data_IF_405299123277
#
_entry.id   IF_405299123277
#
_cell.length_a   1.000
_cell.length_b   1.000
_cell.length_c   1.000
_cell.angle_alpha   90.00
_cell.angle_beta   90.00
_cell.angle_gamma   90.00
#
_symmetry.space_group_name_H-M   'P 1'
#
loop_
_entity.id
_entity.type
_entity.pdbx_description
1 polymer ?
#
# COMPACT_ATOMS: atom_id res chain seq x y z
N UNK A 1 53.71 18.28 -45.31
CA UNK A 1 54.29 17.44 -46.08
C UNK A 1 53.71 15.97 -45.47
N UNK A 2 53.47 15.38 -46.45
CA UNK A 2 52.77 14.18 -46.44
C UNK A 2 53.63 13.18 -46.33
N UNK A 3 53.17 11.43 -45.61
CA UNK A 3 52.80 10.20 -46.04
C UNK A 3 51.78 9.28 -45.03
N UNK A 4 51.31 9.02 -45.45
CA UNK A 4 50.58 7.58 -46.38
C UNK A 4 50.64 6.37 -45.60
N UNK A 5 49.50 6.29 -46.01
CA UNK A 5 48.97 4.39 -45.79
C UNK A 5 49.55 3.34 -44.49
N UNK A 6 48.38 3.36 -43.69
CA UNK A 6 48.34 1.86 -43.54
C UNK A 6 46.98 0.91 -42.96
N UNK A 7 46.29 0.16 -43.96
CA UNK A 7 45.12 0.26 -43.98
C UNK A 7 45.01 -1.79 -43.55
N UNK A 8 44.65 -2.34 -42.51
CA UNK A 8 43.67 -3.84 -42.79
C UNK A 8 43.45 -3.99 -41.20
N UNK A 9 41.76 -4.04 -41.37
CA UNK A 9 40.82 -5.42 -41.66
C UNK A 9 40.97 -6.74 -40.80
N UNK A 10 40.48 -6.63 -40.36
CA UNK A 10 39.25 -7.77 -39.95
C UNK A 10 39.82 -9.31 -38.48
N UNK A 11 38.92 -9.38 -38.01
CA UNK A 11 38.17 -10.71 -37.85
C UNK A 11 37.87 -11.01 -36.94
N UNK A 12 36.50 -11.25 -36.52
CA UNK A 12 35.17 -11.41 -36.32
C UNK A 12 35.72 -13.12 -35.62
N UNK A 13 36.04 -13.70 -34.43
CA UNK A 13 35.81 -15.09 -33.89
C UNK A 13 34.62 -14.80 -33.26
N UNK A 14 33.86 -15.81 -33.73
CA UNK A 14 32.44 -16.81 -32.82
C UNK A 14 33.04 -18.29 -32.93
N UNK A 15 32.99 -18.71 -31.64
CA UNK A 15 33.47 -20.22 -31.21
C UNK A 15 32.10 -20.52 -30.48
N UNK A 16 31.11 -21.48 -30.95
CA UNK A 16 30.24 -22.15 -30.55
C UNK A 16 31.11 -23.30 -29.93
N UNK A 17 30.85 -23.98 -28.77
CA UNK A 17 30.91 -25.11 -28.22
C UNK A 17 29.51 -25.95 -27.92
N UNK A 18 29.49 -26.68 -28.59
CA UNK A 18 28.63 -28.19 -28.46
C UNK A 18 29.30 -29.43 -27.98
N UNK A 19 28.80 -29.76 -26.82
CA UNK A 19 29.69 -31.45 -26.42
C UNK A 19 27.99 -31.88 -25.33
N UNK A 20 27.59 -32.87 -26.57
CA UNK A 20 26.69 -33.50 -25.53
C UNK A 20 27.07 -34.56 -24.54
N UNK A 21 25.91 -35.19 -23.91
CA UNK A 21 25.57 -36.96 -23.50
C UNK A 21 26.33 -37.43 -23.37
N UNK A 22 25.99 -38.08 -21.75
CA UNK A 22 25.25 -39.56 -21.32
C UNK A 22 25.64 -39.59 -19.60
N UNK A 23 24.32 -39.77 -18.81
CA UNK A 23 23.39 -41.34 -18.93
C UNK A 23 24.06 -41.22 -17.68
N UNK A 24 22.40 -41.64 -17.07
CA UNK A 24 22.23 -42.43 -15.23
C UNK A 24 21.46 -42.48 -14.75
N UNK A 25 19.82 -43.18 -14.72
CA UNK A 25 18.30 -43.58 -14.33
C UNK A 25 18.49 -43.81 -12.79
N UNK A 26 17.50 -43.10 -12.05
CA UNK A 26 16.52 -43.61 -11.09
C UNK A 26 16.00 -42.86 -10.75
N UNK A 27 14.12 -43.16 -10.36
CA UNK A 27 13.37 -42.46 -10.24
C UNK A 27 13.11 -42.10 -8.62
N UNK A 28 12.52 -41.09 -8.24
CA UNK A 28 12.16 -40.84 -7.11
C UNK A 28 11.16 -39.23 -6.85
N UNK A 29 10.18 -38.82 -6.56
CA UNK A 29 9.37 -37.65 -6.29
C UNK A 29 9.53 -36.84 -7.43
N UNK A 30 8.03 -36.62 -8.19
CA UNK A 30 6.78 -35.22 -8.72
C UNK A 30 7.29 -34.45 -7.68
N UNK A 31 7.98 -33.05 -8.14
CA UNK A 31 8.09 -31.98 -7.38
C UNK A 31 6.40 -31.15 -7.99
N UNK A 32 5.32 -31.39 -6.97
CA UNK A 32 4.17 -30.62 -7.40
C UNK A 32 4.45 -29.25 -8.19
N UNK A 33 3.61 -29.21 -9.21
CA UNK A 33 3.77 -27.97 -9.87
C UNK A 33 3.11 -26.27 -9.46
N UNK A 34 4.56 -26.53 -9.04
CA UNK A 34 4.76 -24.88 -8.64
C UNK A 34 5.04 -24.02 -9.96
N UNK A 35 4.20 -22.92 -10.16
CA UNK A 35 4.40 -21.81 -10.73
C UNK A 35 3.62 -21.66 -12.17
N UNK A 36 3.27 -20.51 -12.37
CA UNK A 36 3.58 -19.91 -13.71
C UNK A 36 2.00 -20.11 -14.85
N UNK A 37 0.82 -19.23 -14.70
CA UNK A 37 0.52 -18.66 -15.39
C UNK A 37 1.28 -17.73 -16.00
N UNK A 38 2.10 -17.53 -16.98
CA UNK A 38 2.59 -16.99 -17.81
C UNK A 38 1.50 -16.13 -18.86
N UNK A 39 1.05 -14.72 -18.64
CA UNK A 39 0.58 -13.96 -18.84
C UNK A 39 1.44 -12.84 -19.23
N UNK A 40 1.72 -12.29 -20.64
CA UNK A 40 2.65 -11.48 -21.51
C UNK A 40 2.50 -9.84 -20.68
N UNK A 41 3.65 -9.64 -20.50
CA UNK A 41 3.83 -7.67 -20.56
C UNK A 41 3.60 -7.16 -18.96
N UNK A 42 4.48 -7.22 -18.52
CA UNK A 42 5.20 -6.32 -17.37
C UNK A 42 4.11 -6.24 -16.03
N UNK A 43 3.40 -7.21 -15.57
CA UNK A 43 2.22 -7.48 -14.29
C UNK A 43 3.64 -6.73 -12.96
N UNK A 44 2.91 -5.63 -12.28
CA UNK A 44 4.42 -5.35 -11.09
C UNK A 44 3.25 -6.84 -10.78
N UNK A 45 4.05 -7.74 -9.55
CA UNK A 45 4.06 -8.99 -8.89
C UNK A 45 3.96 -8.24 -7.47
N UNK A 46 2.31 -8.70 -7.36
CA UNK A 46 1.86 -8.15 -5.92
C UNK A 46 2.05 -9.24 -5.35
N UNK A 47 2.60 -9.19 -3.63
CA UNK A 47 2.60 -10.20 -2.72
C UNK A 47 1.69 -10.19 -1.67
N UNK A 48 1.01 -11.02 -1.47
CA UNK A 48 0.02 -11.38 -0.60
C UNK A 48 0.64 -12.76 0.46
N UNK A 49 0.14 -12.76 1.81
CA UNK A 49 -0.01 -14.07 2.60
C UNK A 49 -1.25 -13.71 3.11
N UNK A 50 -2.00 -15.30 2.59
CA UNK A 50 -3.72 -14.84 3.55
C UNK A 50 -4.34 -15.92 2.32
N UNK A 51 -5.84 -15.94 2.80
CA UNK A 51 -6.43 -16.23 1.72
C UNK A 51 -6.59 -15.57 0.70
N UNK A 52 -7.24 -15.94 -0.44
CA UNK A 52 -7.55 -14.71 -1.59
C UNK A 52 -8.81 -14.30 -1.36
N UNK A 53 -8.74 -12.62 -1.28
CA UNK A 53 -9.89 -11.94 -0.72
C UNK A 53 -10.86 -11.67 -1.96
N UNK A 54 -12.32 -12.10 -1.33
CA UNK A 54 -13.31 -11.95 -1.80
C UNK A 54 -14.12 -10.50 -2.83
N UNK A 55 -13.27 -9.60 -1.76
CA UNK A 55 -14.16 -8.29 -2.44
C UNK A 55 -13.19 -7.69 -3.43
N UNK A 56 -11.72 -8.28 -3.70
CA UNK A 56 -11.05 -7.61 -4.83
C UNK A 56 -11.08 -8.66 -6.39
N UNK A 57 -10.86 -7.51 -7.15
CA UNK A 57 -11.17 -8.48 -8.69
C UNK A 57 -9.68 -7.79 -9.32
N UNK A 58 -9.28 -8.20 -10.63
CA UNK A 58 -8.69 -7.01 -11.01
C UNK A 58 -9.65 -7.10 -12.77
N UNK A 59 -9.38 -5.54 -13.39
CA UNK A 59 -10.02 -4.84 -14.25
C UNK A 59 -8.70 -4.43 -14.86
N UNK A 60 -8.87 -4.68 -16.31
CA UNK A 60 -8.01 -4.26 -17.53
C UNK A 60 -6.65 -3.74 -16.73
N UNK A 61 -6.19 -4.44 -15.90
CA UNK A 61 -4.21 -4.24 -14.60
C UNK A 61 -4.58 -3.54 -14.00
N UNK A 62 -6.20 -2.97 -13.32
CA UNK A 62 -6.20 -2.24 -12.35
C UNK A 62 -6.81 -2.98 -10.89
N UNK A 63 -6.06 -2.96 -9.79
CA UNK A 63 -7.00 -4.15 -8.37
C UNK A 63 -8.19 -3.08 -8.17
N UNK A 64 -9.39 -3.96 -8.10
CA UNK A 64 -10.13 -2.87 -7.75
C UNK A 64 -10.72 -3.78 -6.96
N UNK A 65 -11.13 -2.72 -5.25
CA UNK A 65 -11.68 -3.44 -3.91
C UNK A 65 -12.98 -3.24 -3.71
N UNK A 66 -13.74 -3.61 -3.88
CA UNK A 66 -15.42 -3.16 -3.62
C UNK A 66 -15.34 -3.10 -1.69
N UNK A 67 -15.55 -2.28 -1.39
CA UNK A 67 -15.41 -1.89 0.17
C UNK A 67 -17.10 -1.42 0.02
N UNK A 68 -18.19 -1.92 -0.98
CA UNK A 68 -19.50 -1.45 -0.72
C UNK A 68 -19.79 -3.15 0.56
N UNK A 69 -19.04 -3.59 -0.15
CA UNK A 69 -19.06 -5.11 1.40
C UNK A 69 -18.89 -5.29 2.68
N UNK A 70 -19.76 -5.94 3.33
CA UNK A 70 -19.83 -5.58 4.80
C UNK A 70 -18.31 -6.40 5.31
N UNK A 71 -17.27 -5.43 5.90
CA UNK A 71 -16.18 -5.90 6.45
C UNK A 71 -15.96 -6.95 6.57
N UNK A 72 -15.24 -8.34 6.48
CA UNK A 72 -14.60 -9.27 6.69
C UNK A 72 -13.55 -10.14 6.58
N UNK A 73 -13.02 -11.11 7.19
CA UNK A 73 -11.70 -11.21 7.08
C UNK A 73 -11.68 -11.93 5.58
N UNK A 74 -12.85 -12.69 5.24
CA UNK A 74 -12.59 -13.11 3.69
C UNK A 74 -12.68 -12.55 2.62
N UNK A 75 -13.91 -11.10 3.30
CA UNK A 75 -13.76 -9.85 2.36
C UNK A 75 -12.52 -9.87 1.93
N UNK A 76 -11.87 -9.39 2.99
CA UNK A 76 -9.72 -8.67 2.74
C UNK A 76 -9.25 -9.75 2.88
N UNK A 77 -8.94 -10.68 2.36
CA UNK A 77 -8.23 -12.11 2.64
C UNK A 77 -7.41 -12.10 4.27
N UNK A 78 -7.98 -12.01 5.00
CA UNK A 78 -6.51 -11.48 5.93
C UNK A 78 -6.68 -13.14 6.47
N UNK A 79 -5.84 -13.48 6.83
CA UNK A 79 -5.58 -14.92 7.52
C UNK A 79 -6.31 -15.12 9.29
N UNK A 80 -7.22 -15.79 9.85
CA UNK A 80 -7.42 -15.81 11.05
C UNK A 80 -7.13 -17.07 11.35
N UNK A 81 -6.66 -17.89 10.49
CA UNK A 81 -6.57 -19.51 10.71
C UNK A 81 -5.32 -19.85 12.00
N UNK A 82 -4.54 -18.98 12.56
CA UNK A 82 -3.81 -19.18 13.80
C UNK A 82 -4.41 -19.17 14.81
N UNK A 83 -5.68 -18.50 15.23
CA UNK A 83 -6.44 -19.03 15.90
C UNK A 83 -6.10 -17.91 17.34
N UNK A 84 -5.65 -16.46 17.01
CA UNK A 84 -5.07 -15.58 17.96
C UNK A 84 -6.30 -14.60 18.09
N UNK A 85 -7.24 -14.96 19.12
CA UNK A 85 -8.26 -13.79 19.66
C UNK A 85 -7.34 -12.73 20.32
N UNK A 86 -6.07 -12.41 20.43
CA UNK A 86 -5.45 -11.78 20.61
C UNK A 86 -4.21 -11.17 19.82
N UNK A 87 -4.15 -10.30 19.06
CA UNK A 87 -3.80 -9.63 18.10
C UNK A 87 -3.95 -8.99 16.65
N UNK A 88 -3.53 -7.73 16.62
CA UNK A 88 -3.93 -7.08 15.12
C UNK A 88 -3.72 -8.45 14.02
N UNK A 89 -4.80 -9.08 13.31
CA UNK A 89 -4.74 -9.99 12.36
C UNK A 89 -4.68 -8.53 10.75
N UNK A 90 -3.80 -9.28 9.86
CA UNK A 90 -3.40 -8.31 8.73
C UNK A 90 -3.59 -8.88 7.10
N UNK A 91 -4.26 -8.50 6.48
CA UNK A 91 -4.34 -8.51 5.29
C UNK A 91 -3.38 -7.83 4.20
N UNK A 92 -2.14 -8.22 4.01
CA UNK A 92 -1.46 -6.92 2.94
C UNK A 92 -0.88 -7.13 1.77
N UNK A 93 -0.84 -6.41 0.62
CA UNK A 93 -1.10 -7.01 -0.82
C UNK A 93 0.20 -5.57 -1.27
N UNK A 94 1.63 -5.69 -0.82
CA UNK A 94 2.71 -5.15 -0.93
C UNK A 94 2.85 -5.83 -3.04
N UNK A 95 3.48 -4.37 -3.68
CA UNK A 95 3.91 -4.45 -4.62
C UNK A 95 5.54 -3.91 -4.97
N UNK A 96 6.20 -4.96 -5.52
CA UNK A 96 7.62 -4.93 -5.66
C UNK A 96 8.31 -3.51 -6.36
N UNK A 97 7.25 -2.81 -6.91
CA UNK A 97 7.86 -1.29 -7.82
C UNK A 97 7.41 -0.03 -7.31
N UNK A 98 9.12 0.88 -7.40
CA UNK A 98 8.95 1.74 -6.79
C UNK A 98 7.40 2.89 -7.26
N UNK A 99 7.02 2.98 -8.14
CA UNK A 99 5.77 3.80 -9.04
C UNK A 99 4.68 3.44 -8.07
N UNK A 100 4.39 2.53 -7.42
CA UNK A 100 3.23 1.99 -7.06
C UNK A 100 1.98 1.38 -7.97
N UNK A 101 1.11 0.75 -7.57
CA UNK A 101 0.19 -0.24 -8.82
C UNK A 101 -1.22 0.42 -9.13
N UNK A 102 -1.50 0.56 -9.89
CA UNK A 102 -2.81 0.91 -10.05
C UNK A 102 -3.94 0.39 -9.01
N UNK A 103 -4.64 0.99 -8.32
CA UNK A 103 -5.45 0.46 -7.11
C UNK A 103 -7.04 1.09 -7.55
N UNK A 104 -8.12 0.72 -7.60
CA UNK A 104 -9.73 1.45 -7.55
C UNK A 104 -9.74 0.71 -6.36
N UNK A 105 -10.15 2.04 -5.56
CA UNK A 105 -11.31 1.55 -4.17
C UNK A 105 -13.29 1.95 -4.72
N UNK A 106 -13.80 0.84 -4.79
CA UNK A 106 -15.28 1.28 -4.93
C UNK A 106 -16.24 1.54 -3.21
N UNK A 107 -16.24 2.69 -3.27
CA UNK A 107 -16.79 2.88 -2.16
C UNK A 107 -18.63 3.10 -1.71
N UNK A 108 -18.83 3.20 -0.43
CA UNK A 108 -20.30 3.12 -0.30
C UNK A 108 -21.04 4.67 -0.10
N UNK A 109 -21.92 4.88 -1.12
CA UNK A 109 -22.56 5.98 -1.87
C UNK A 109 -21.74 5.96 -3.34
N UNK A 110 -21.58 5.07 -3.88
CA UNK A 110 -21.54 5.23 -5.43
C UNK A 110 -20.34 5.87 -5.64
N UNK A 111 -19.27 6.38 -5.36
CA UNK A 111 -18.23 7.01 -5.62
C UNK A 111 -17.02 6.17 -5.70
N UNK A 112 -15.98 5.78 -6.61
CA UNK A 112 -14.55 5.37 -6.90
C UNK A 112 -13.43 6.46 -6.78
N UNK A 113 -12.34 5.51 -6.46
CA UNK A 113 -11.23 6.64 -5.67
C UNK A 113 -9.87 5.68 -6.73
N UNK A 114 -9.39 6.25 -7.44
CA UNK A 114 -8.00 5.62 -8.10
C UNK A 114 -6.85 6.14 -7.61
N UNK A 115 -5.83 4.96 -7.10
CA UNK A 115 -4.49 5.54 -6.26
C UNK A 115 -3.39 4.59 -7.12
N UNK A 116 -2.41 5.08 -6.78
CA UNK A 116 -1.08 4.59 -7.28
C UNK A 116 -0.75 3.99 -5.21
N UNK A 117 -0.80 2.53 -5.21
CA UNK A 117 -0.69 1.95 -4.16
C UNK A 117 0.73 1.03 -4.09
N UNK A 118 1.96 1.32 -2.87
CA UNK A 118 2.92 0.53 -2.89
C UNK A 118 2.06 -0.77 -2.13
N UNK A 119 1.34 -0.26 -1.03
CA UNK A 119 1.19 -1.65 -0.33
C UNK A 119 -0.77 -0.73 -0.22
N UNK A 120 -1.31 -1.96 0.08
CA UNK A 120 -2.77 -2.24 0.59
C UNK A 120 -3.15 -2.95 1.77
N UNK A 121 -2.97 -2.45 2.84
CA UNK A 121 -3.68 -3.11 3.98
C UNK A 121 -4.46 -3.05 4.82
N UNK A 122 -5.22 -3.98 4.50
CA UNK A 122 -6.66 -4.68 5.15
C UNK A 122 -6.17 -4.82 7.16
N UNK A 123 -6.73 -4.41 8.27
CA UNK A 123 -6.54 -4.74 9.41
C UNK A 123 -7.90 -5.44 10.27
N UNK A 124 -7.29 -6.43 10.97
CA UNK A 124 -8.96 -6.89 11.70
C UNK A 124 -8.00 -6.76 13.22
N UNK A 125 -9.29 -5.90 14.35
CA UNK A 125 -9.02 -5.81 15.73
C UNK A 125 -9.51 -6.41 16.76
N UNK A 126 -9.50 -7.52 17.22
CA UNK A 126 -11.16 -7.90 18.14
C UNK A 126 -10.50 -7.32 19.94
N UNK A 127 -11.34 -6.85 20.20
CA UNK A 127 -11.53 -6.85 21.36
C UNK A 127 -12.76 -6.30 22.19
N UNK A 128 -12.53 -7.88 22.95
CA UNK A 128 -13.66 -8.51 23.67
C UNK A 128 -14.37 -7.56 24.66
N UNK A 129 -13.54 -6.71 25.31
CA UNK A 129 -13.57 -6.28 26.80
C UNK A 129 -13.56 -4.24 26.23
N UNK A 130 -13.34 -3.86 25.34
CA UNK A 130 -13.01 -2.90 24.79
C UNK A 130 -11.68 -1.91 26.30
N UNK A 131 -11.52 -0.59 25.77
CA UNK A 131 -10.87 -0.12 26.95
C UNK A 131 -11.39 1.16 26.71
N UNK A 132 -11.81 1.48 28.26
CA UNK A 132 -12.18 2.74 28.94
C UNK A 132 -11.07 3.53 29.62
N UNK A 133 -10.88 5.09 29.80
CA UNK A 133 -10.07 5.77 30.49
C UNK A 133 -10.50 5.54 31.59
N UNK A 134 -9.58 5.16 32.84
CA UNK A 134 -9.75 4.70 34.40
C UNK A 134 -10.15 6.12 34.72
N UNK A 135 -10.43 7.43 34.66
CA UNK A 135 -10.26 8.98 35.23
C UNK A 135 -12.02 8.94 34.52
N UNK A 136 -11.67 9.21 32.99
CA UNK A 136 -12.76 10.01 32.71
C UNK A 136 -14.23 9.00 32.68
N UNK A 137 -14.05 7.45 32.41
CA UNK A 137 -15.15 6.79 32.01
C UNK A 137 -15.29 6.63 30.61
N UNK A 138 -13.97 7.34 29.84
CA UNK A 138 -14.83 7.48 28.15
C UNK A 138 -13.86 6.45 27.36
N UNK A 139 -14.69 5.87 26.54
CA UNK A 139 -14.65 4.87 25.74
C UNK A 139 -13.05 4.92 24.71
N UNK A 140 -11.98 3.91 25.28
CA UNK A 140 -10.69 4.16 24.33
C UNK A 140 -10.80 3.98 23.24
N UNK A 141 -11.45 2.44 23.34
CA UNK A 141 -11.39 1.12 22.35
C UNK A 141 -13.19 0.36 22.52
N UNK A 142 -13.38 0.53 21.71
CA UNK A 142 -14.82 -0.29 21.87
C UNK A 142 -15.03 -1.49 21.54
N UNK A 143 -15.46 -2.33 22.47
CA UNK A 143 -15.50 -3.76 23.11
C UNK A 143 -16.06 -4.11 21.41
N UNK A 144 -15.72 -5.32 20.43
CA UNK A 144 -16.31 -5.89 19.29
C UNK A 144 -14.84 -6.05 18.30
N UNK A 145 -15.36 -5.82 17.10
CA UNK A 145 -14.10 -6.42 16.33
C UNK A 145 -14.40 -4.90 15.38
N UNK A 146 -12.69 -4.36 14.91
CA UNK A 146 -12.87 -3.50 14.07
C UNK A 146 -11.94 -4.01 12.97
N UNK A 147 -12.58 -3.27 11.55
CA UNK A 147 -11.62 -3.30 10.77
C UNK A 147 -11.00 -2.06 9.96
N UNK A 148 -10.16 -1.83 9.50
CA UNK A 148 -9.47 -0.54 9.32
C UNK A 148 -8.22 -1.12 7.45
N UNK A 149 -8.91 -0.18 6.86
CA UNK A 149 -7.51 -0.06 5.70
C UNK A 149 -6.31 1.09 5.69
N UNK A 150 -5.39 0.63 5.36
CA UNK A 150 -4.12 1.44 5.15
C UNK A 150 -3.92 1.27 3.64
N UNK A 151 -3.51 2.55 2.73
CA UNK A 151 -2.89 2.23 1.49
C UNK A 151 -1.69 3.67 1.77
N UNK A 152 -0.68 3.30 1.10
CA UNK A 152 0.74 3.72 1.13
C UNK A 152 0.62 3.87 -0.26
N UNK A 153 1.21 5.54 -0.45
CA UNK A 153 1.69 5.65 -1.59
C UNK A 153 2.88 5.70 -1.95
N UNK A 154 3.50 5.75 -3.52
CA UNK A 154 4.85 5.96 -3.18
C UNK A 154 5.27 7.30 -2.55
N UNK A 155 5.88 7.60 -2.13
CA UNK A 155 6.96 8.82 -1.21
C UNK A 155 7.17 9.84 -2.43
N UNK A 156 6.92 10.93 -1.71
CA UNK A 156 7.34 12.09 -2.69
C UNK A 156 8.35 13.19 -2.09
N UNK A 157 9.22 13.86 -2.58
CA UNK A 157 10.12 14.65 -2.47
C UNK A 157 10.15 15.64 -2.19
N UNK A 158 10.29 16.95 -1.54
CA UNK A 158 10.03 18.48 -1.64
C UNK A 158 8.10 18.56 -1.23
N UNK A 159 8.43 19.63 0.24
CA UNK A 159 7.28 20.64 0.43
C UNK A 159 6.29 20.37 -0.59
N UNK A 160 6.60 21.37 -2.20
CA UNK A 160 5.93 21.77 -2.96
C UNK A 160 5.19 20.55 -3.61
N UNK A 161 5.64 19.31 -3.34
CA UNK A 161 5.29 18.17 -4.32
C UNK A 161 4.69 17.40 -3.47
N UNK A 162 4.59 17.41 -2.28
CA UNK A 162 4.31 17.04 -0.89
C UNK A 162 2.34 17.77 -0.88
N UNK A 163 3.03 18.82 -0.73
CA UNK A 163 1.34 19.78 -0.96
C UNK A 163 0.44 19.04 -2.13
N UNK A 164 1.07 19.35 -3.43
CA UNK A 164 0.41 18.96 -4.74
C UNK A 164 0.07 17.77 -4.58
N UNK A 165 0.51 16.80 -3.94
CA UNK A 165 -0.15 15.31 -4.12
C UNK A 165 -1.12 15.22 -2.98
N UNK A 166 -1.00 15.94 -1.93
CA UNK A 166 -2.28 15.89 -0.96
C UNK A 166 -3.53 16.87 -1.48
N UNK A 167 -2.92 18.31 -2.26
CA UNK A 167 -4.27 18.97 -2.67
C UNK A 167 -5.20 17.82 -3.88
N UNK A 168 -4.12 17.35 -4.76
CA UNK A 168 -4.56 16.04 -5.85
C UNK A 168 -5.19 15.26 -5.18
N UNK A 169 -5.01 14.73 -3.88
CA UNK A 169 -6.16 13.41 -3.48
C UNK A 169 -7.03 13.95 -2.82
N UNK A 170 -6.90 15.36 -1.91
CA UNK A 170 -8.53 16.19 -1.91
C UNK A 170 -9.68 15.85 -3.01
N UNK A 171 -8.96 16.84 -4.06
CA UNK A 171 -9.39 17.04 -5.38
C UNK A 171 -10.59 15.35 -5.85
N UNK A 172 -8.87 14.59 -5.65
CA UNK A 172 -9.75 13.27 -6.54
C UNK A 172 -11.39 12.30 -5.36
N UNK A 173 -11.41 13.10 -4.54
CA UNK A 173 -12.18 12.83 -3.46
C UNK A 173 -13.40 13.75 -3.36
N UNK A 174 -13.06 14.83 -4.22
CA UNK A 174 -14.32 16.01 -3.61
C UNK A 174 -13.94 16.33 -2.17
N UNK A 175 -13.10 17.04 -1.94
CA UNK A 175 -12.65 17.31 -0.31
C UNK A 175 -12.82 18.62 -0.58
N UNK A 176 -12.56 19.50 0.74
CA UNK A 176 -12.46 20.59 0.79
C UNK A 176 -11.17 20.71 0.85
N UNK A 177 -10.66 22.04 0.49
CA UNK A 177 -8.85 22.27 0.39
C UNK A 177 -8.30 22.89 1.60
N UNK A 178 -9.29 23.28 2.72
CA UNK A 178 -9.13 24.16 3.81
C UNK A 178 -7.65 23.43 4.45
N UNK A 179 -7.35 22.02 4.74
CA UNK A 179 -6.67 21.01 5.30
C UNK A 179 -5.08 21.42 4.78
N UNK A 180 -4.88 22.15 3.50
CA UNK A 180 -4.17 22.24 2.67
C UNK A 180 -2.80 23.18 3.26
N UNK A 181 -3.96 24.89 3.50
CA UNK A 181 -3.43 25.68 4.45
C UNK A 181 -2.96 25.35 5.72
N UNK A 182 -3.57 24.33 6.38
CA UNK A 182 -2.70 23.59 7.30
C UNK A 182 -1.52 22.93 7.80
N UNK A 183 -1.79 21.67 6.19
CA UNK A 183 0.12 21.51 5.80
C UNK A 183 1.38 22.63 5.31
N UNK A 184 0.88 23.44 4.70
CA UNK A 184 1.84 24.63 4.48
C UNK A 184 2.27 24.94 5.61
N UNK A 185 1.48 25.79 6.87
CA UNK A 185 1.49 26.06 8.34
C UNK A 185 2.47 25.34 8.35
N UNK A 186 2.38 23.82 8.59
CA UNK A 186 3.02 23.01 9.33
C UNK A 186 4.67 22.48 8.80
N UNK A 187 4.93 22.89 7.47
CA UNK A 187 5.85 22.59 6.20
C UNK A 187 6.57 23.85 7.08
N UNK A 188 6.37 25.17 7.17
CA UNK A 188 6.67 26.29 7.77
C UNK A 188 7.31 26.44 9.02
N UNK A 189 6.48 25.88 9.80
CA UNK A 189 7.04 25.89 11.19
C UNK A 189 8.22 25.25 11.31
N UNK A 190 8.51 24.12 10.43
CA UNK A 190 9.67 23.22 10.48
C UNK A 190 9.81 22.26 11.86
N UNK A 191 10.80 21.65 12.60
CA UNK A 191 10.89 20.80 13.29
C UNK A 191 10.60 21.39 15.15
N UNK A 192 9.69 20.72 15.79
CA UNK A 192 9.23 21.49 16.91
C UNK A 192 10.30 20.62 18.07
N UNK A 193 11.43 21.55 18.08
CA UNK A 193 12.60 20.70 19.40
C UNK A 193 13.92 20.73 18.50
N UNK A 194 14.87 20.27 19.64
CA UNK A 194 16.14 20.24 19.00
C UNK A 194 16.49 19.28 18.16
N UNK A 195 17.38 19.32 17.20
CA UNK A 195 18.03 18.46 16.13
C UNK A 195 17.92 16.80 16.99
N UNK A 196 16.89 16.26 16.16
CA UNK A 196 16.94 14.65 17.04
C UNK A 196 16.04 14.19 18.65
N UNK A 197 15.18 15.69 18.54
CA UNK A 197 14.02 15.55 19.30
C UNK A 197 12.76 15.60 18.76
N UNK A 198 12.56 15.10 17.33
CA UNK A 198 11.75 15.15 16.43
C UNK A 198 11.26 13.80 15.94
N UNK A 199 10.20 13.01 16.75
CA UNK A 199 9.71 11.77 16.78
C UNK A 199 8.41 11.85 16.13
N UNK A 200 7.93 12.70 16.11
CA UNK A 200 6.11 13.19 15.88
C UNK A 200 6.39 13.70 14.42
N UNK A 201 5.80 12.43 13.84
CA UNK A 201 5.04 12.10 12.54
C UNK A 201 3.98 13.40 12.35
N UNK A 202 4.39 14.36 11.48
CA UNK A 202 3.17 15.57 11.37
C UNK A 202 2.55 15.07 9.99
N UNK A 203 0.86 15.76 10.52
CA UNK A 203 -0.21 14.96 9.68
C UNK A 203 -1.27 15.84 9.00
N UNK A 204 -1.32 16.07 8.32
CA UNK A 204 -3.09 17.05 8.18
C UNK A 204 -3.80 15.40 7.72
N UNK A 205 -5.16 15.69 7.85
CA UNK A 205 -6.17 14.73 6.73
C UNK A 205 -7.09 15.15 6.92
N UNK A 206 -8.11 14.75 5.90
CA UNK A 206 -9.69 15.07 5.72
C UNK A 206 -10.60 13.60 5.23
N UNK A 207 -11.62 13.74 5.54
CA UNK A 207 -12.36 12.18 5.28
C UNK A 207 -13.76 12.44 4.78
N UNK A 208 -14.48 11.80 3.73
CA UNK A 208 -15.65 11.20 3.47
C UNK A 208 -16.34 11.48 4.58
N UNK A 209 -17.64 11.92 4.81
CA UNK A 209 -18.73 11.92 5.40
C UNK A 209 -19.25 10.02 5.67
N UNK A 210 -19.21 9.76 6.92
CA UNK A 210 -19.15 8.43 7.17
C UNK A 210 -20.43 7.72 6.16
N UNK A 211 -20.48 6.42 5.36
CA UNK A 211 -21.52 6.06 4.81
C UNK A 211 -21.44 4.49 5.08
N UNK A 212 -22.81 3.76 5.20
CA UNK A 212 -23.25 2.50 5.55
C UNK A 212 -22.00 1.31 6.68
N UNK A 213 -21.54 2.89 7.49
CA UNK A 213 -21.04 2.40 8.52
C UNK A 213 -19.63 2.51 8.23
N UNK A 214 -18.97 2.88 7.06
CA UNK A 214 -17.35 3.11 6.73
C UNK A 214 -17.00 4.87 6.78
N UNK A 215 -16.02 5.20 7.40
CA UNK A 215 -15.52 6.73 6.81
C UNK A 215 -14.19 6.27 5.71
N UNK A 216 -14.02 6.61 4.81
CA UNK A 216 -12.57 6.86 3.93
C UNK A 216 -12.22 8.01 4.15
N UNK A 217 -10.80 8.40 3.67
CA UNK A 217 -9.99 10.03 3.38
C UNK A 217 -8.50 9.10 3.12
N UNK A 218 -7.83 10.81 3.23
CA UNK A 218 -6.55 10.87 3.02
C UNK A 218 -5.86 11.62 3.91
N UNK A 219 -4.96 11.06 3.88
CA UNK A 219 -3.83 11.94 4.94
C UNK A 219 -2.62 12.31 4.61
N UNK A 220 -1.77 12.88 5.41
CA UNK A 220 -0.28 13.38 4.75
C UNK A 220 0.83 12.89 6.32
N UNK A 221 1.60 11.94 5.68
CA UNK A 221 2.78 12.20 6.87
C UNK A 221 4.24 12.55 6.22
N UNK A 222 4.71 13.30 7.35
CA UNK A 222 6.39 13.86 7.03
C UNK A 222 7.30 14.19 8.15
N UNK A 223 8.60 13.60 8.10
CA UNK A 223 9.35 14.17 8.99
C UNK A 223 9.69 15.60 8.41
N UNK A 224 10.24 16.24 9.41
CA UNK A 224 10.45 18.02 8.95
C UNK A 224 11.86 18.21 9.17
N UNK A 225 12.65 17.15 10.14
CA UNK A 225 13.78 17.40 10.88
C UNK A 225 15.00 16.49 9.47
N UNK A 226 14.52 16.01 8.49
CA UNK A 226 15.42 15.49 7.03
C UNK A 226 16.06 16.75 6.46
N UNK A 227 17.37 16.35 5.28
CA UNK A 227 18.19 17.28 4.68
C UNK A 227 16.85 17.51 3.25
N UNK A 228 16.00 16.21 2.92
CA UNK A 228 15.37 15.84 2.13
C UNK A 228 13.89 15.76 2.65
N UNK A 229 12.93 16.97 2.74
CA UNK A 229 11.16 16.39 3.58
C UNK A 229 10.75 15.46 2.44
N UNK A 230 10.56 13.90 2.62
CA UNK A 230 10.15 13.26 2.27
C UNK A 230 8.56 13.04 2.91
N UNK A 231 6.96 13.32 1.73
CA UNK A 231 5.78 12.92 2.06
C UNK A 231 5.48 11.80 1.87
N UNK A 232 4.73 10.90 2.50
CA UNK A 232 3.83 10.18 1.90
C UNK A 232 2.17 10.51 2.65
N UNK A 233 1.46 10.06 1.42
CA UNK A 233 0.30 10.22 1.39
C UNK A 233 -0.14 8.57 1.52
N UNK A 234 -1.33 8.76 2.61
CA UNK A 234 -2.02 7.83 3.22
C UNK A 234 -3.39 7.73 2.82
N UNK A 235 -4.24 6.65 1.69
CA UNK A 235 -5.44 6.72 2.11
C UNK A 235 -5.83 5.96 3.46
N UNK A 236 -7.06 6.08 3.66
CA UNK A 236 -7.34 5.20 5.19
C UNK A 236 -8.92 4.98 4.77
N UNK A 237 -9.10 3.58 5.75
CA UNK A 237 -10.79 3.49 5.68
C UNK A 237 -10.78 2.91 7.24
N UNK A 238 -11.84 3.08 8.01
CA UNK A 238 -12.25 2.84 9.06
C UNK A 238 -13.63 2.50 9.12
N UNK A 239 -14.12 1.48 9.49
CA UNK A 239 -15.85 0.65 9.58
C UNK A 239 -16.13 0.53 11.46
N UNK A 240 -17.13 0.93 11.52
CA UNK A 240 -17.75 0.75 12.68
C UNK A 240 -17.82 -0.55 12.55
N UNK A 241 -17.30 -0.70 14.57
CA UNK A 241 -17.40 -1.46 15.21
C UNK A 241 -18.09 -2.77 15.32
N UNK A 242 -18.38 -3.85 15.15
CA UNK A 242 -19.10 -4.77 14.89
C UNK A 242 -19.17 -5.94 16.17
N UNK A 243 -20.25 -6.96 16.38
CA UNK A 243 -19.96 -7.91 17.71
C UNK A 243 -19.06 -9.11 16.72
N UNK A 244 -18.14 -9.04 17.89
CA UNK A 244 -17.36 -10.87 17.58
C UNK A 244 -17.89 -12.11 17.41
N UNK A 245 -17.80 -12.78 16.13
CA UNK A 245 -18.78 -14.17 15.87
C UNK A 245 -17.93 -15.01 16.85
#
# INVERSE_FOLDING_TARGET
MASTRGRRLAATLVVATVVGLLAGCTPAAEPAPGTSSRSDGRELSVSHHGPQPTAMTTEDGVEVWDLTVPPSAEAFGIDTSDGSTSGVQVGAYSSSGGGGRPVRFVLPGGTSVDVRANEVTFQLNDSPEGVDDPTTGEVLVPAGRSFGLRVDTPAVEGADAGVAGYQEALDGLGLPSDTVGELEQKIAAGPTGRPGDAPERTAVSASLPREQGMQFGVGTRFRPDQDITVFLLEYYANWDVVPIP
#
